data_IF_573664678624
#
_entry.id   IF_573664678624
#
_cell.length_a   1.000
_cell.length_b   1.000
_cell.length_c   1.000
_cell.angle_alpha   90.00
_cell.angle_beta   90.00
_cell.angle_gamma   90.00
#
_symmetry.space_group_name_H-M   'P 1'
#
loop_
_entity.id
_entity.type
_entity.pdbx_description
1 polymer ?
#
# COMPACT_ATOMS: atom_id res chain seq x y z
N UNK A 1 5.04 -15.09 -24.67
CA UNK A 1 3.73 -15.43 -23.71
C UNK A 1 4.60 -15.58 -22.40
N UNK A 2 3.64 -14.83 -21.25
CA UNK A 2 3.70 -15.71 -19.94
C UNK A 2 3.79 -17.13 -19.42
N UNK A 3 4.66 -17.47 -19.13
CA UNK A 3 4.49 -19.16 -19.13
C UNK A 3 3.35 -19.29 -17.75
N UNK A 4 3.08 -18.65 -16.43
CA UNK A 4 2.03 -18.47 -16.01
C UNK A 4 0.41 -18.46 -16.88
N UNK A 5 0.49 -17.95 -18.03
CA UNK A 5 -0.81 -18.33 -18.64
C UNK A 5 -0.63 -19.10 -19.80
N UNK A 6 0.13 -20.03 -19.82
CA UNK A 6 0.15 -21.28 -20.37
C UNK A 6 -1.07 -22.62 -19.97
N UNK A 7 -2.06 -22.50 -21.10
CA UNK A 7 -3.31 -23.60 -20.90
C UNK A 7 -2.47 -25.04 -20.13
N UNK A 8 -3.64 -25.08 -19.06
CA UNK A 8 -3.18 -26.46 -18.42
C UNK A 8 -3.58 -27.19 -19.37
N UNK A 9 -2.50 -28.38 -19.76
CA UNK A 9 -2.88 -29.88 -20.14
C UNK A 9 -3.34 -29.77 -21.45
N UNK A 10 -3.46 -28.43 -22.13
CA UNK A 10 -4.37 -28.65 -23.27
C UNK A 10 -5.82 -28.77 -22.97
N UNK A 11 -6.31 -28.82 -22.13
CA UNK A 11 -7.59 -28.72 -22.43
C UNK A 11 -8.96 -27.63 -22.42
N UNK A 12 -7.88 -26.38 -21.98
CA UNK A 12 -8.78 -25.36 -21.65
C UNK A 12 -8.11 -24.06 -22.23
N UNK A 13 -8.76 -23.05 -22.40
CA UNK A 13 -8.30 -21.60 -23.51
C UNK A 13 -7.82 -21.25 -22.05
N UNK A 14 -6.67 -20.45 -22.61
CA UNK A 14 -5.97 -19.72 -21.64
C UNK A 14 -6.46 -18.55 -21.15
N UNK A 15 -6.81 -18.41 -20.02
CA UNK A 15 -7.63 -16.90 -19.43
C UNK A 15 -6.76 -15.78 -19.79
N UNK A 16 -7.19 -14.67 -20.77
CA UNK A 16 -7.29 -13.52 -20.60
C UNK A 16 -6.39 -12.89 -20.04
N UNK A 17 -7.31 -12.82 -18.30
CA UNK A 17 -6.80 -11.95 -17.25
C UNK A 17 -5.03 -12.43 -16.47
N UNK A 18 -4.38 -11.67 -17.12
CA UNK A 18 -3.20 -11.64 -16.62
C UNK A 18 -2.68 -12.18 -14.82
N UNK A 19 -1.42 -13.22 -14.21
CA UNK A 19 -1.33 -13.08 -13.04
C UNK A 19 -0.37 -12.02 -12.60
N UNK A 20 -0.69 -10.64 -12.80
CA UNK A 20 -0.31 -9.87 -12.28
C UNK A 20 -1.15 -8.55 -11.74
N UNK A 21 -0.42 -8.24 -10.62
CA UNK A 21 -1.27 -7.39 -9.87
C UNK A 21 -0.85 -6.07 -10.54
N UNK A 22 -1.54 -4.82 -10.82
CA UNK A 22 -0.92 -3.39 -11.73
C UNK A 22 -1.42 -2.53 -10.41
N UNK A 23 -1.85 -2.46 -9.59
CA UNK A 23 -2.12 -1.92 -8.45
C UNK A 23 -2.69 -1.75 -7.39
N UNK A 24 -2.60 -1.88 -6.08
CA UNK A 24 -3.64 -1.84 -4.85
C UNK A 24 -4.23 -0.70 -4.41
N UNK A 25 -5.30 -0.39 -3.54
CA UNK A 25 -5.77 0.22 -2.94
C UNK A 25 -5.57 0.54 -1.81
N UNK A 26 -5.23 1.53 -1.20
CA UNK A 26 -5.61 1.89 0.61
C UNK A 26 -6.40 2.75 0.45
N UNK A 27 -7.47 2.56 1.43
CA UNK A 27 -8.55 3.22 1.69
C UNK A 27 -7.80 4.47 2.45
N UNK A 28 -8.42 5.76 2.62
CA UNK A 28 -7.96 6.69 3.44
C UNK A 28 -9.15 7.69 3.37
N UNK A 29 -9.35 8.36 4.58
CA UNK A 29 -9.68 9.13 5.16
C UNK A 29 -10.14 10.62 4.11
N UNK A 30 -8.65 10.62 4.35
CA UNK A 30 -8.32 12.80 4.09
C UNK A 30 -6.80 12.29 3.48
N UNK A 31 -7.26 12.88 2.01
CA UNK A 31 -6.51 12.55 0.47
C UNK A 31 -5.10 13.08 0.96
N UNK A 32 -4.79 14.32 1.20
CA UNK A 32 -3.79 15.09 0.90
C UNK A 32 -3.30 14.50 2.33
N UNK A 33 -3.94 14.51 3.70
CA UNK A 33 -2.84 13.69 4.73
C UNK A 33 -2.43 12.50 4.36
N UNK A 34 -3.19 11.87 3.83
CA UNK A 34 -2.36 10.08 3.51
C UNK A 34 -1.28 10.36 2.34
N UNK A 35 -1.51 11.32 1.75
CA UNK A 35 -0.63 11.75 0.39
C UNK A 35 0.88 12.31 1.05
N UNK A 36 0.55 13.39 1.86
CA UNK A 36 2.00 13.62 2.83
C UNK A 36 2.62 12.72 3.65
N UNK A 37 1.93 11.75 4.08
CA UNK A 37 2.26 10.70 4.98
C UNK A 37 2.62 9.66 4.07
N UNK A 38 2.47 8.93 3.16
CA UNK A 38 3.18 7.87 2.30
C UNK A 38 4.53 8.80 1.71
N UNK A 39 3.98 9.46 1.21
CA UNK A 39 5.34 10.29 0.22
C UNK A 39 6.24 10.35 0.84
N UNK A 40 6.36 10.87 2.69
CA UNK A 40 7.48 11.13 3.14
C UNK A 40 7.83 9.85 3.90
N UNK A 41 7.02 8.49 4.36
CA UNK A 41 7.81 6.80 5.10
C UNK A 41 8.11 6.18 3.49
N UNK A 42 7.62 6.63 2.23
CA UNK A 42 8.25 5.88 1.12
C UNK A 42 9.52 6.89 0.19
N UNK A 43 9.74 8.07 0.25
CA UNK A 43 11.05 8.67 0.04
C UNK A 43 10.42 9.63 -1.22
N UNK A 44 8.98 9.93 -1.47
CA UNK A 44 8.28 10.65 -2.73
C UNK A 44 8.28 12.06 -2.54
N UNK A 45 8.48 12.63 -3.76
CA UNK A 45 8.23 13.91 -4.51
C UNK A 45 6.72 14.12 -4.17
N UNK A 46 6.08 14.95 -2.91
CA UNK A 46 4.35 15.08 -3.07
C UNK A 46 4.08 16.11 -4.06
N UNK A 47 4.76 16.27 -4.48
CA UNK A 47 4.86 17.83 -5.96
C UNK A 47 4.18 16.96 -6.96
N UNK A 48 5.09 15.73 -7.18
CA UNK A 48 5.01 14.93 -8.17
C UNK A 48 3.58 13.48 -8.14
N UNK A 49 2.70 13.57 -6.91
CA UNK A 49 1.91 12.98 -6.96
C UNK A 49 0.67 13.78 -6.83
N UNK A 50 0.00 13.79 -7.66
CA UNK A 50 -1.11 14.05 -8.02
C UNK A 50 -2.75 13.88 -8.00
N UNK A 51 -3.36 14.56 -6.89
CA UNK A 51 -4.73 13.90 -6.76
C UNK A 51 -5.40 14.11 -7.84
N UNK A 52 -6.34 12.83 -8.25
CA UNK A 52 -7.18 12.34 -9.38
C UNK A 52 -8.56 12.67 -9.25
N UNK A 53 -9.56 13.63 -9.50
CA UNK A 53 -10.74 13.70 -9.09
C UNK A 53 -10.81 13.93 -7.87
N UNK A 54 -10.17 14.33 -7.00
CA UNK A 54 -10.26 14.96 -5.35
C UNK A 54 -10.55 13.71 -4.55
N UNK A 55 -10.14 13.05 -5.08
CA UNK A 55 -10.43 11.10 -4.14
C UNK A 55 -8.91 10.16 -4.61
N UNK A 56 -8.51 10.37 -5.94
CA UNK A 56 -7.34 9.08 -5.90
C UNK A 56 -5.91 9.83 -5.76
N UNK A 57 -5.14 9.00 -5.15
CA UNK A 57 -3.58 9.58 -5.24
C UNK A 57 -2.63 8.42 -5.90
N UNK A 58 -2.77 8.00 -7.38
CA UNK A 58 -1.56 7.19 -7.81
C UNK A 58 -0.09 7.43 -7.05
N UNK A 59 0.49 6.88 -6.39
CA UNK A 59 1.97 6.75 -5.95
C UNK A 59 3.14 5.92 -6.59
N UNK A 60 3.90 6.27 -7.47
CA UNK A 60 4.84 6.29 -7.97
C UNK A 60 5.60 5.25 -7.59
N UNK A 61 5.87 3.95 -7.59
CA UNK A 61 6.23 2.60 -6.87
C UNK A 61 6.91 1.98 -7.83
N UNK A 62 7.98 0.94 -7.27
CA UNK A 62 8.69 0.31 -7.75
C UNK A 62 7.51 -1.44 -8.13
N UNK A 63 7.41 -1.71 -9.35
CA UNK A 63 6.75 -2.94 -9.31
C UNK A 63 5.23 -2.33 -9.34
N UNK A 64 4.39 -3.42 -8.26
CA UNK A 64 2.73 -3.21 -8.03
C UNK A 64 2.87 -1.82 -7.52
N UNK A 65 1.52 -0.65 -8.26
CA UNK A 65 1.24 0.06 -7.97
C UNK A 65 0.73 0.55 -6.67
N UNK A 66 0.55 1.76 -5.87
CA UNK A 66 -0.55 1.88 -4.76
C UNK A 66 -1.16 3.18 -5.32
N UNK A 67 -2.45 3.15 -4.85
CA UNK A 67 -2.88 3.84 -5.25
C UNK A 67 -4.18 4.23 -3.82
N UNK A 68 -3.88 5.87 -3.20
CA UNK A 68 -4.68 6.39 -1.78
C UNK A 68 -6.18 6.64 -2.55
N UNK A 69 -7.10 6.18 -2.02
CA UNK A 69 -8.43 6.26 -2.13
C UNK A 69 -9.46 6.77 -1.47
N UNK A 70 -10.22 7.76 -1.16
CA UNK A 70 -11.06 7.81 -0.17
C UNK A 70 -12.32 6.45 -0.85
N UNK A 71 -12.47 6.03 -1.53
CA UNK A 71 -13.45 5.28 -1.85
C UNK A 71 -14.72 5.84 -2.05
N UNK A 72 -15.00 6.38 -2.42
CA UNK A 72 -16.22 7.09 -2.29
C UNK A 72 -17.71 6.39 -2.91
N UNK A 73 -17.44 5.44 -3.89
CA UNK A 73 -18.28 4.63 -4.38
C UNK A 73 -18.41 3.41 -3.90
N UNK A 74 -17.73 3.16 -2.86
CA UNK A 74 -17.24 1.86 -1.90
C UNK A 74 -17.56 1.97 -0.44
N UNK A 75 -17.97 2.90 -0.21
CA UNK A 75 -18.32 3.49 0.88
C UNK A 75 -17.75 4.71 1.94
N UNK A 76 -16.79 5.23 1.33
CA UNK A 76 -16.12 6.50 1.76
C UNK A 76 -17.09 7.53 2.02
N UNK A 77 -17.70 7.84 1.32
CA UNK A 77 -18.81 9.01 1.43
C UNK A 77 -19.95 8.63 2.47
N UNK A 78 -19.69 7.25 3.27
CA UNK A 78 -20.58 7.07 4.30
C UNK A 78 -19.52 8.11 6.00
N UNK A 79 -20.52 8.81 6.71
CA UNK A 79 -19.79 9.64 8.06
C UNK A 79 -18.81 8.73 8.68
N UNK A 80 -18.54 7.29 8.71
CA UNK A 80 -17.71 6.81 9.30
C UNK A 80 -16.33 6.39 8.18
N UNK A 81 -16.61 6.98 6.94
CA UNK A 81 -15.55 6.96 5.62
C UNK A 81 -15.32 5.24 5.02
N UNK A 82 -13.77 5.54 4.65
CA UNK A 82 -13.79 4.04 3.84
C UNK A 82 -13.57 3.24 5.52
N UNK A 83 -13.49 1.82 5.54
CA UNK A 83 -12.93 0.95 5.69
C UNK A 83 -11.41 0.83 6.38
N UNK A 84 -11.02 0.62 7.54
CA UNK A 84 -9.74 0.46 7.36
C UNK A 84 -9.25 -1.37 7.29
N UNK A 85 -7.89 -1.41 6.88
CA UNK A 85 -7.16 -2.79 6.55
C UNK A 85 -7.20 -2.62 7.92
N UNK A 86 -7.70 -4.22 8.73
CA UNK A 86 -7.52 -4.48 9.91
C UNK A 86 -6.36 -5.39 10.01
N UNK A 87 -5.72 -6.22 9.07
CA UNK A 87 -4.28 -6.98 8.98
C UNK A 87 -3.58 -6.33 7.79
N UNK A 88 -2.36 -6.32 8.04
CA UNK A 88 -1.26 -6.14 6.75
C UNK A 88 -1.69 -7.31 5.56
N UNK A 89 -2.11 -6.25 4.52
CA UNK A 89 -2.18 -6.74 3.20
C UNK A 89 -0.98 -6.97 2.25
N UNK A 90 -0.46 -6.26 2.60
CA UNK A 90 1.11 -6.64 1.38
C UNK A 90 2.19 -5.87 2.84
N UNK A 91 3.49 -5.91 1.67
CA UNK A 91 4.45 -6.07 2.30
C UNK A 91 5.41 -4.98 1.74
N UNK A 92 5.67 -3.61 2.26
CA UNK A 92 6.70 -2.65 1.75
C UNK A 92 8.30 -3.07 2.01
N UNK A 93 9.11 -3.15 0.99
CA UNK A 93 10.29 -3.64 1.42
C UNK A 93 11.66 -2.71 1.61
N UNK A 94 12.25 -3.22 2.75
CA UNK A 94 13.50 -2.40 3.17
C UNK A 94 14.71 -3.49 3.10
N UNK A 95 15.54 -2.87 2.59
CA UNK A 95 16.85 -3.24 2.98
C UNK A 95 18.22 -2.68 4.52
N UNK A 96 17.16 -2.36 4.77
CA UNK A 96 17.52 -2.23 6.35
C UNK A 96 16.39 -2.00 7.14
N UNK A 97 16.53 -2.75 7.62
CA UNK A 97 14.58 -3.33 8.54
C UNK A 97 15.12 -1.96 9.90
N UNK A 98 16.32 -2.33 10.53
CA UNK A 98 16.29 -1.29 12.01
C UNK A 98 16.41 -0.04 11.69
N UNK A 99 16.77 0.15 10.49
CA UNK A 99 16.68 2.18 10.35
C UNK A 99 15.02 2.01 9.60
N UNK A 100 14.72 1.00 8.98
CA UNK A 100 13.57 1.62 8.97
C UNK A 100 12.40 1.68 9.98
N UNK A 101 12.60 1.07 11.18
CA UNK A 101 12.05 1.08 12.45
C UNK A 101 12.14 2.48 13.10
N UNK A 102 13.38 2.54 13.06
CA UNK A 102 13.81 4.31 14.02
C UNK A 102 13.36 5.24 12.83
N UNK A 103 13.36 5.10 11.93
CA UNK A 103 12.81 6.30 10.81
C UNK A 103 10.84 6.59 11.15
N UNK A 104 10.43 5.50 11.49
CA UNK A 104 9.27 5.38 11.56
C UNK A 104 9.10 5.76 12.82
N UNK A 105 10.28 5.84 13.85
CA UNK A 105 9.91 6.36 15.48
C UNK A 105 9.77 7.54 15.24
N UNK A 106 10.52 8.15 14.55
CA UNK A 106 11.23 9.60 14.25
C UNK A 106 9.98 10.39 13.60
N UNK A 107 9.40 10.10 12.67
CA UNK A 107 8.46 10.63 12.09
C UNK A 107 7.07 10.53 13.03
N UNK A 108 6.90 9.63 13.89
CA UNK A 108 5.82 9.58 15.23
C UNK A 108 4.79 8.16 15.00
N UNK A 109 5.23 7.73 13.37
CA UNK A 109 4.28 6.55 12.97
C UNK A 109 3.73 5.52 13.75
N UNK A 110 2.68 5.18 14.94
CA UNK A 110 2.31 4.35 15.46
C UNK A 110 2.40 2.97 15.12
N UNK A 111 3.41 2.20 16.03
CA UNK A 111 4.03 0.85 15.92
C UNK A 111 2.70 -0.19 16.74
N UNK A 112 2.48 -0.69 15.63
CA UNK A 112 1.83 -2.36 15.74
C UNK A 112 2.76 -3.25 17.04
N UNK A 113 3.86 -3.36 16.19
CA UNK A 113 4.52 -4.36 16.75
C UNK A 113 6.03 -3.84 16.52
N UNK A 114 7.13 -4.21 16.97
CA UNK A 114 8.21 -3.99 16.87
C UNK A 114 8.75 -5.45 16.15
N UNK A 115 10.34 -5.16 15.93
CA UNK A 115 10.48 -6.17 14.65
C UNK A 115 10.64 -8.04 15.59
N UNK A 116 10.47 -8.54 14.57
CA UNK A 116 9.81 -9.83 14.73
C UNK A 116 10.45 -10.51 13.83
N UNK A 117 11.16 -11.64 14.37
CA UNK A 117 11.70 -12.55 13.70
C UNK A 117 13.06 -12.38 13.09
N UNK A 118 13.15 -10.99 13.65
CA UNK A 118 14.45 -10.05 12.65
C UNK A 118 14.01 -9.63 11.12
N UNK A 119 12.64 -9.81 11.01
CA UNK A 119 12.07 -10.47 9.41
C UNK A 119 11.29 -9.22 9.29
N UNK A 120 10.63 -8.92 10.51
CA UNK A 120 9.08 -7.83 9.51
C UNK A 120 8.74 -6.60 11.06
N UNK A 121 8.28 -5.55 10.83
CA UNK A 121 7.37 -5.31 11.60
C UNK A 121 6.15 -4.55 11.05
N UNK A 122 5.40 -4.17 11.97
CA UNK A 122 3.95 -3.18 11.48
C UNK A 122 3.57 -1.70 12.03
N UNK A 123 3.32 -1.54 11.57
CA UNK A 123 3.00 0.42 11.69
C UNK A 123 1.43 0.28 11.36
N UNK A 124 0.86 1.39 11.60
CA UNK A 124 -0.48 1.71 11.08
C UNK A 124 -0.35 3.01 10.30
N UNK A 125 -0.79 3.60 9.34
CA UNK A 125 -0.80 4.86 8.62
C UNK A 125 -2.00 5.75 9.22
N UNK A 126 -2.23 7.30 9.27
CA UNK A 126 -2.92 8.43 9.70
C UNK A 126 -4.56 7.28 10.14
N UNK A 127 -4.93 6.70 9.07
CA UNK A 127 -6.48 6.24 8.91
C UNK A 127 -6.27 4.96 9.81
N UNK A 128 -5.17 4.44 10.59
CA UNK A 128 -4.96 2.99 11.34
C UNK A 128 -5.11 1.91 10.18
N UNK A 129 -4.66 1.94 8.83
CA UNK A 129 -4.67 1.02 8.06
C UNK A 129 -3.22 0.20 8.67
N UNK A 130 -3.17 -0.84 8.62
CA UNK A 130 -1.63 -1.85 8.69
C UNK A 130 -1.27 -2.06 7.75
N UNK A 131 0.21 -1.60 8.36
CA UNK A 131 1.68 -1.72 6.70
C UNK A 131 2.14 -2.72 7.61
N UNK A 132 2.90 -3.66 6.62
CA UNK A 132 3.93 -4.80 7.16
C UNK A 132 5.44 -4.09 6.29
N UNK A 133 6.18 -3.88 7.24
CA UNK A 133 7.78 -2.92 6.53
C UNK A 133 8.78 -4.71 6.37
N UNK A 134 8.96 -4.84 5.36
CA UNK A 134 9.84 -5.98 5.39
C UNK A 134 11.33 -6.57 5.30
N UNK A 135 11.79 -7.01 5.50
CA UNK A 135 13.32 -7.00 5.23
C UNK A 135 13.60 -7.62 3.41
N UNK A 136 14.25 -7.30 2.81
CA UNK A 136 14.27 -7.11 1.43
C UNK A 136 14.95 -9.20 1.41
#
# INVERSE_FOLDING_TARGET
>A
MNPAQTPAAGHEQASPIQNKVGSIFIPVRDIERSRSWYCRVLGLNEDECEILSGHLCPLPMQGTGIILDTMPQWGGDRPEGAPTIETPAFMLMTQDLQGSLDYMKRIGAELVTEIEHDHWFVVKDPDGNKLMICRE
#
